data_IF_040389148360
#
_entry.id   IF_040389148360
#
_cell.length_a   1.000
_cell.length_b   1.000
_cell.length_c   1.000
_cell.angle_alpha   90.00
_cell.angle_beta   90.00
_cell.angle_gamma   90.00
#
_symmetry.space_group_name_H-M   'P 1'
#
loop_
_entity.id
_entity.type
_entity.pdbx_description
1 polymer ?
#
# COMPACT_ATOMS: atom_id res chain seq x y z
N UNK A 1 15.45 -11.43 -3.14
CA UNK A 1 16.40 -12.78 -3.48
C UNK A 1 15.74 -13.84 -2.90
N UNK A 2 15.59 -14.48 -4.47
CA UNK A 2 15.39 -15.99 -4.30
C UNK A 2 16.21 -17.20 -3.44
N UNK A 3 15.92 -17.60 -2.53
CA UNK A 3 16.87 -18.32 -1.88
C UNK A 3 17.09 -20.04 -2.63
N UNK A 4 16.88 -20.41 -3.66
CA UNK A 4 17.10 -21.30 -4.70
C UNK A 4 17.46 -22.30 -3.32
N UNK A 5 16.44 -23.14 -3.28
CA UNK A 5 16.39 -24.37 -2.53
C UNK A 5 17.08 -25.52 -3.43
N UNK A 6 18.42 -25.74 -3.18
CA UNK A 6 18.91 -26.36 -4.48
C UNK A 6 17.80 -28.68 -4.39
N UNK A 7 16.95 -28.23 -4.80
CA UNK A 7 16.72 -29.48 -5.17
C UNK A 7 16.28 -29.92 -6.66
N UNK A 8 16.48 -31.19 -7.06
CA UNK A 8 16.35 -32.11 -8.21
C UNK A 8 15.06 -31.23 -9.02
N UNK A 9 14.13 -30.46 -8.58
CA UNK A 9 13.11 -29.71 -9.35
C UNK A 9 13.45 -28.55 -9.68
N UNK A 10 14.26 -27.87 -8.74
CA UNK A 10 14.81 -26.60 -9.40
C UNK A 10 15.21 -26.46 -10.13
N UNK A 11 16.02 -27.54 -10.89
CA UNK A 11 16.96 -26.75 -12.06
C UNK A 11 15.90 -27.05 -13.31
N UNK A 12 14.16 -27.15 -13.24
CA UNK A 12 13.92 -27.58 -14.33
C UNK A 12 12.89 -26.29 -14.21
N UNK A 13 12.63 -25.25 -13.03
CA UNK A 13 12.42 -23.79 -13.31
C UNK A 13 12.85 -22.85 -13.78
N UNK A 14 11.38 -22.42 -14.73
CA UNK A 14 12.19 -20.90 -15.46
C UNK A 14 11.98 -20.29 -14.09
N UNK A 15 12.94 -18.62 -14.22
CA UNK A 15 13.56 -17.64 -13.50
C UNK A 15 11.91 -16.92 -14.02
N UNK A 16 11.60 -16.30 -12.48
CA UNK A 16 10.68 -15.93 -12.24
C UNK A 16 10.96 -14.34 -13.04
N UNK A 17 9.62 -14.06 -14.11
CA UNK A 17 9.55 -12.41 -14.77
C UNK A 17 8.03 -11.99 -14.75
N UNK A 18 9.18 -10.38 -14.54
CA UNK A 18 8.03 -9.47 -13.98
C UNK A 18 7.92 -8.52 -15.54
N UNK A 19 6.45 -8.29 -16.16
CA UNK A 19 6.25 -7.27 -16.58
C UNK A 19 5.27 -5.84 -16.16
N UNK A 20 5.74 -4.63 -16.53
CA UNK A 20 4.69 -3.62 -15.79
C UNK A 20 4.61 -2.47 -17.72
N UNK A 21 3.41 -2.87 -17.38
CA UNK A 21 2.79 -1.49 -18.67
C UNK A 21 1.70 -0.36 -17.84
N UNK A 22 2.39 0.92 -18.10
CA UNK A 22 2.22 1.89 -17.29
C UNK A 22 1.76 2.96 -18.21
N UNK A 23 0.78 3.84 -18.26
CA UNK A 23 0.76 5.33 -18.47
C UNK A 23 0.24 6.01 -18.20
N UNK A 24 0.74 7.45 -17.94
CA UNK A 24 0.29 8.20 -16.88
C UNK A 24 0.32 9.80 -17.56
N UNK A 25 0.21 10.37 -16.73
CA UNK A 25 0.14 12.01 -17.16
C UNK A 25 0.47 12.85 -15.70
N UNK A 26 1.71 14.03 -15.98
CA UNK A 26 2.04 14.72 -15.00
C UNK A 26 1.50 16.36 -15.23
N UNK A 27 0.88 16.96 -14.53
CA UNK A 27 0.50 18.28 -14.53
C UNK A 27 0.81 19.32 -13.86
N UNK A 28 1.41 20.10 -14.00
CA UNK A 28 1.81 21.53 -12.90
C UNK A 28 0.46 22.34 -12.96
N UNK A 29 -0.26 22.07 -12.33
CA UNK A 29 -1.40 22.70 -12.01
C UNK A 29 -1.25 24.30 -12.04
N UNK A 30 -0.50 25.07 -10.86
CA UNK A 30 -0.03 25.98 -10.63
C UNK A 30 2.04 25.76 -10.59
N UNK A 31 2.67 26.53 -10.48
CA UNK A 31 3.88 26.70 -10.22
C UNK A 31 3.97 26.32 -8.77
N UNK A 32 3.19 25.85 -8.38
CA UNK A 32 3.26 25.52 -6.73
C UNK A 32 2.42 24.12 -6.77
N UNK A 33 1.79 23.64 -7.67
CA UNK A 33 0.85 22.83 -7.27
C UNK A 33 1.00 21.38 -8.53
N UNK A 34 1.51 20.47 -8.27
CA UNK A 34 1.97 19.57 -9.05
C UNK A 34 0.50 18.42 -8.54
N UNK A 35 0.34 18.26 -9.88
CA UNK A 35 -1.09 16.48 -10.01
C UNK A 35 -0.51 15.69 -10.68
N UNK A 36 -0.53 14.05 -10.71
CA UNK A 36 -0.05 12.85 -11.77
C UNK A 36 -1.24 12.06 -11.39
N UNK A 37 -1.32 11.04 -12.61
CA UNK A 37 -2.52 10.35 -12.59
C UNK A 37 -1.75 9.32 -13.98
N UNK A 38 -1.84 8.17 -13.40
CA UNK A 38 -1.50 6.68 -13.88
C UNK A 38 -2.47 5.85 -13.65
N UNK A 39 -2.10 4.73 -14.78
CA UNK A 39 -3.18 3.49 -15.12
C UNK A 39 -1.94 2.38 -15.38
N UNK A 40 -2.10 1.43 -14.46
CA UNK A 40 -0.67 -0.04 -14.76
C UNK A 40 -1.35 -1.24 -14.66
N UNK A 41 -0.69 -2.26 -15.13
CA UNK A 41 -0.53 -2.82 -15.30
C UNK A 41 0.62 -4.37 -14.87
N UNK A 42 0.92 -4.75 -13.99
CA UNK A 42 1.39 -5.63 -13.53
C UNK A 42 1.52 -6.97 -13.61
N UNK A 43 2.08 -8.29 -14.45
CA UNK A 43 2.44 -9.48 -14.74
C UNK A 43 3.29 -9.92 -13.98
N UNK A 44 3.33 -10.63 -12.97
CA UNK A 44 4.09 -11.63 -12.97
C UNK A 44 4.20 -13.12 -13.17
N UNK A 45 4.98 -13.53 -13.60
CA UNK A 45 5.03 -15.18 -14.29
C UNK A 45 6.19 -15.82 -13.46
N UNK A 46 6.12 -17.50 -13.40
CA UNK A 46 6.74 -18.37 -12.70
C UNK A 46 7.08 -18.21 -11.24
N UNK A 47 6.11 -17.61 -10.70
CA UNK A 47 6.12 -16.97 -8.83
C UNK A 47 5.84 -18.65 -8.85
N UNK A 48 6.33 -18.65 -7.08
CA UNK A 48 5.85 -20.29 -6.37
C UNK A 48 4.93 -19.11 -5.52
N UNK A 49 3.41 -20.20 -5.13
CA UNK A 49 2.58 -19.90 -3.85
C UNK A 49 2.73 -21.46 -3.00
N UNK A 50 2.12 -21.12 -1.79
CA UNK A 50 2.20 -21.90 -1.09
C UNK A 50 0.47 -22.55 -1.37
N UNK A 51 0.18 -23.70 -1.39
CA UNK A 51 -1.12 -24.04 -2.02
C UNK A 51 -1.85 -23.99 -0.60
N UNK A 52 -3.04 -23.09 -0.19
CA UNK A 52 -3.79 -23.04 0.51
C UNK A 52 -4.63 -24.33 1.41
N UNK A 53 -4.69 -25.35 0.48
CA UNK A 53 -5.11 -26.90 0.95
C UNK A 53 -4.31 -27.37 1.40
N UNK A 54 -2.71 -27.70 1.04
CA UNK A 54 -1.78 -28.29 1.14
C UNK A 54 -0.70 -27.35 1.97
N UNK A 55 -0.56 -26.64 2.95
CA UNK A 55 0.82 -25.72 3.12
C UNK A 55 2.04 -26.57 3.22
N UNK A 56 2.45 -27.65 2.84
CA UNK A 56 3.58 -28.36 2.85
C UNK A 56 3.55 -28.39 0.59
N UNK A 57 2.92 -28.15 0.25
CA UNK A 57 3.02 -27.89 -1.65
C UNK A 57 3.48 -26.97 -1.94
N UNK A 58 4.09 -26.52 -2.69
CA UNK A 58 4.62 -25.30 -3.52
C UNK A 58 4.13 -25.28 -4.89
N UNK A 59 2.87 -24.41 -5.37
CA UNK A 59 2.55 -24.30 -7.02
C UNK A 59 3.38 -23.33 -7.73
N UNK A 60 3.44 -23.48 -8.91
CA UNK A 60 3.63 -22.31 -9.93
C UNK A 60 2.92 -22.08 -10.28
N UNK A 61 3.05 -20.67 -10.18
CA UNK A 61 1.78 -19.54 -10.29
C UNK A 61 2.28 -18.52 -10.93
N UNK A 62 1.28 -17.19 -11.41
CA UNK A 62 1.52 -15.87 -12.12
C UNK A 62 0.79 -15.12 -11.08
N UNK A 63 0.68 -13.56 -11.03
CA UNK A 63 -0.38 -12.87 -10.64
C UNK A 63 -0.60 -11.59 -11.58
N UNK A 64 -1.24 -11.14 -11.44
CA UNK A 64 -1.90 -9.96 -12.29
C UNK A 64 -2.48 -8.77 -11.62
N UNK A 65 -1.85 -7.84 -11.53
CA UNK A 65 -2.35 -6.49 -10.40
C UNK A 65 -2.53 -5.25 -11.50
N UNK A 66 -3.64 -4.50 -11.65
CA UNK A 66 -3.89 -3.33 -12.40
C UNK A 66 -4.54 -2.76 -11.08
N UNK A 67 -4.36 -1.01 -11.87
CA UNK A 67 -3.94 -0.07 -11.06
C UNK A 67 -4.48 1.62 -11.21
N UNK A 68 -4.81 2.20 -10.53
CA UNK A 68 -4.93 4.03 -10.47
C UNK A 68 -3.89 4.43 -10.02
N UNK A 69 -3.36 5.49 -10.01
CA UNK A 69 -2.56 6.11 -8.95
C UNK A 69 -2.87 7.19 -9.31
N UNK A 70 -3.36 8.52 -8.45
CA UNK A 70 -3.21 9.95 -8.20
C UNK A 70 -2.92 10.44 -7.00
N UNK A 71 -1.84 11.39 -7.58
CA UNK A 71 -1.08 11.94 -6.53
C UNK A 71 -0.99 13.70 -6.75
N UNK A 72 -1.40 14.20 -5.52
CA UNK A 72 -1.25 16.08 -5.70
C UNK A 72 0.06 16.02 -4.32
N UNK A 73 1.12 16.83 -4.97
CA UNK A 73 1.82 17.52 -4.24
C UNK A 73 1.92 19.00 -4.47
N UNK A 74 2.33 20.04 -3.41
CA UNK A 74 2.74 21.66 -3.40
C UNK A 74 1.93 22.51 -2.56
N UNK A 75 1.51 23.21 -3.28
CA UNK A 75 0.88 24.12 -2.29
C UNK A 75 -0.50 24.69 -2.86
N UNK A 76 -1.77 24.41 -2.11
CA UNK A 76 -3.52 24.90 -2.53
C UNK A 76 -3.10 26.23 -2.21
N UNK A 77 -2.54 26.87 -1.09
CA UNK A 77 -2.68 28.52 -1.31
C UNK A 77 -1.78 28.35 -0.06
N UNK A 78 -0.94 29.99 -0.24
CA UNK A 78 0.36 30.21 0.23
C UNK A 78 0.72 29.46 1.32
N UNK A 79 -0.58 29.53 2.54
CA UNK A 79 -0.13 29.09 3.52
C UNK A 79 -0.36 27.42 3.72
N UNK A 80 -0.28 26.82 2.25
CA UNK A 80 -1.39 25.75 2.84
C UNK A 80 -1.03 24.61 2.03
N UNK A 81 0.16 23.96 2.25
CA UNK A 81 0.45 22.56 1.27
C UNK A 81 -0.22 21.20 1.15
N UNK A 82 -0.15 20.99 0.77
CA UNK A 82 -0.68 19.00 0.86
C UNK A 82 -0.02 17.95 -0.05
N UNK A 83 0.47 16.90 0.43
CA UNK A 83 0.98 15.63 -0.09
C UNK A 83 -0.39 14.62 -0.06
N UNK A 84 -0.77 14.71 -1.23
CA UNK A 84 -2.34 13.24 -0.94
C UNK A 84 -2.06 12.34 -2.36
N UNK A 85 -2.27 11.29 -2.13
CA UNK A 85 -2.27 10.11 -2.90
C UNK A 85 -3.56 9.17 -2.89
N UNK A 86 -3.93 8.92 -4.08
CA UNK A 86 -4.92 8.01 -3.85
C UNK A 86 -4.62 6.57 -4.63
N UNK A 87 -4.50 5.21 -4.37
CA UNK A 87 -4.37 4.31 -5.09
C UNK A 87 -5.95 3.40 -5.15
N UNK A 88 -6.14 2.26 -6.31
CA UNK A 88 -7.34 1.66 -6.61
C UNK A 88 -6.71 0.73 -7.20
N UNK A 89 -6.65 -1.17 -6.18
CA UNK A 89 -5.69 -1.75 -7.31
C UNK A 89 -6.81 -2.83 -7.15
N UNK A 90 -6.69 -3.80 -8.36
CA UNK A 90 -7.14 -4.98 -8.72
C UNK A 90 -6.08 -5.93 -8.56
N UNK A 91 -6.20 -7.32 -7.81
CA UNK A 91 -4.67 -7.76 -8.03
C UNK A 91 -5.38 -9.31 -7.65
N UNK A 92 -5.06 -10.11 -8.68
CA UNK A 92 -5.44 -11.71 -9.06
C UNK A 92 -4.27 -12.77 -8.86
N UNK A 93 -4.52 -13.71 -8.05
CA UNK A 93 -3.36 -14.95 -8.50
C UNK A 93 -4.07 -15.87 -9.49
N UNK A 94 -3.29 -16.15 -10.35
CA UNK A 94 -4.01 -16.88 -11.93
C UNK A 94 -3.70 -17.80 -11.45
N UNK A 95 -3.34 -18.70 -10.28
CA UNK A 95 -2.37 -19.92 -10.09
C UNK A 95 -3.81 -21.09 -9.97
N UNK A 96 -3.66 -22.13 -10.35
CA UNK A 96 -4.28 -23.45 -10.05
C UNK A 96 -4.32 -24.00 -8.53
N UNK A 97 -4.34 -24.08 -7.78
CA UNK A 97 -4.46 -24.87 -6.32
C UNK A 97 -4.67 -26.08 -6.66
N UNK A 98 -4.59 -26.91 -5.74
CA UNK A 98 -5.14 -28.56 -5.34
C UNK A 98 -6.60 -28.53 -5.17
N UNK A 99 -7.14 -29.36 -5.67
CA UNK A 99 -8.70 -29.44 -5.00
C UNK A 99 -9.77 -28.36 -5.40
N UNK A 100 -10.61 -28.08 -5.19
CA UNK A 100 -11.83 -26.87 -5.65
C UNK A 100 -11.52 -25.78 -5.46
N UNK A 101 -10.29 -24.96 -5.84
CA UNK A 101 -9.81 -24.19 -5.19
C UNK A 101 -10.34 -22.82 -6.58
N UNK A 102 -11.27 -22.07 -5.98
CA UNK A 102 -11.42 -21.13 -7.21
C UNK A 102 -9.92 -20.57 -8.05
N UNK A 103 -9.64 -20.66 -9.28
CA UNK A 103 -8.90 -19.65 -10.21
C UNK A 103 -9.75 -18.46 -9.48
N UNK A 104 -8.34 -17.62 -9.53
CA UNK A 104 -8.49 -15.87 -9.96
C UNK A 104 -8.74 -15.42 -7.94
N UNK A 105 -7.86 -16.15 -7.12
CA UNK A 105 -7.94 -15.31 -5.30
C UNK A 105 -7.28 -13.93 -5.82
N UNK A 106 -8.10 -12.98 -5.01
CA UNK A 106 -7.78 -11.94 -4.80
C UNK A 106 -6.09 -11.98 -4.30
N UNK A 107 -5.08 -10.91 -4.72
CA UNK A 107 -3.83 -11.38 -3.82
C UNK A 107 -4.24 -10.72 -2.30
N UNK A 108 -3.17 -11.62 -1.53
CA UNK A 108 -3.08 -11.24 -0.33
C UNK A 108 -2.51 -9.50 0.33
N UNK A 109 -2.90 -8.91 0.78
CA UNK A 109 -2.49 -7.62 1.72
C UNK A 109 -2.25 -6.83 0.40
N UNK A 110 -3.15 -6.96 -0.53
CA UNK A 110 -3.24 -5.71 -1.30
C UNK A 110 -5.12 -5.18 -1.24
N UNK A 111 -4.99 -3.96 -0.36
CA UNK A 111 -5.83 -3.04 -0.15
C UNK A 111 -6.93 -2.49 -1.41
N UNK A 112 -7.88 -2.48 -1.55
CA UNK A 112 -8.28 -2.13 -3.17
C UNK A 112 -8.27 -1.01 -3.11
N UNK A 113 -8.53 -0.26 -2.18
CA UNK A 113 -8.49 1.42 -2.09
C UNK A 113 -7.40 1.68 -1.03
N UNK A 114 -6.63 2.87 -1.40
CA UNK A 114 -5.77 3.10 -0.09
C UNK A 114 -5.56 4.69 -0.32
N UNK A 115 -5.93 5.39 0.16
CA UNK A 115 -5.55 7.08 0.72
C UNK A 115 -4.82 7.04 1.68
N UNK A 116 -3.90 8.66 1.42
CA UNK A 116 -3.04 9.18 2.18
C UNK A 116 -3.62 10.77 1.86
N UNK A 117 -2.88 11.44 2.93
CA UNK A 117 -2.99 12.81 2.85
C UNK A 117 -2.20 13.24 4.02
N UNK A 118 -1.17 14.11 3.70
CA UNK A 118 -0.54 15.19 4.72
C UNK A 118 -1.12 16.72 4.30
N UNK A 119 -1.04 17.11 5.11
CA UNK A 119 -1.64 18.63 4.67
C UNK A 119 -0.81 19.48 6.15
N UNK A 120 -0.33 20.52 5.68
CA UNK A 120 0.61 21.45 6.50
C UNK A 120 -0.29 23.10 6.28
N UNK A 121 -0.47 23.63 7.24
CA UNK A 121 -0.77 24.97 7.55
C UNK A 121 -0.43 25.49 8.25
N UNK A 122 0.67 27.06 7.61
CA UNK A 122 1.05 27.97 7.85
C UNK A 122 0.38 29.22 8.65
N UNK A 123 0.62 28.79 10.20
CA UNK A 123 -0.38 29.65 11.08
C UNK A 123 0.19 30.87 11.23
N UNK A 124 0.85 31.65 11.30
CA UNK A 124 1.98 32.67 11.75
C UNK A 124 3.08 32.14 11.11
N UNK A 125 4.61 32.60 11.56
CA UNK A 125 6.04 33.09 10.84
C UNK A 125 6.33 32.02 11.90
N UNK A 126 5.58 31.65 12.85
CA UNK A 126 6.24 30.94 14.51
C UNK A 126 5.52 29.23 14.12
N UNK A 127 4.06 29.32 14.08
CA UNK A 127 3.51 28.30 13.82
C UNK A 127 2.68 27.45 12.90
N UNK A 128 2.93 26.57 12.34
CA UNK A 128 2.70 25.22 11.62
C UNK A 128 1.96 24.20 12.43
N UNK A 129 0.42 23.90 11.57
CA UNK A 129 -0.15 22.67 12.27
C UNK A 129 -0.12 21.60 11.17
N UNK A 130 0.56 20.32 11.44
CA UNK A 130 -0.66 19.01 10.30
C UNK A 130 -1.30 18.26 10.82
N UNK A 131 -1.81 17.64 9.48
CA UNK A 131 -2.59 16.84 9.52
C UNK A 131 -2.09 15.92 8.81
N UNK A 132 -2.23 14.38 9.09
CA UNK A 132 -2.34 12.76 8.55
C UNK A 132 -3.78 12.89 8.27
N UNK A 133 -4.11 11.78 7.59
CA UNK A 133 -4.79 11.34 7.22
C UNK A 133 -4.72 10.21 6.27
N UNK A 134 -4.56 8.61 6.90
CA UNK A 134 -4.37 7.50 6.37
C UNK A 134 -5.79 6.72 6.00
N UNK A 135 -6.44 6.44 5.38
CA UNK A 135 -7.29 5.25 4.90
C UNK A 135 -6.89 3.72 3.99
N UNK A 136 -7.89 3.15 4.53
CA UNK A 136 -7.33 1.63 3.99
C UNK A 136 -8.27 1.08 4.18
N UNK A 137 -9.00 0.56 2.59
CA UNK A 137 -10.20 -0.78 2.89
C UNK A 137 -9.66 -1.88 3.42
N UNK A 138 -10.61 -3.29 3.51
CA UNK A 138 -10.49 -4.32 4.27
C UNK A 138 -9.55 -4.81 2.44
N UNK A 139 -8.93 -5.89 3.20
CA UNK A 139 -7.46 -6.77 2.41
C UNK A 139 -7.66 -8.00 3.29
N UNK A 140 -7.36 -9.07 2.45
CA UNK A 140 -7.50 -10.69 2.50
C UNK A 140 -6.12 -10.92 3.49
N UNK A 141 -5.99 -11.19 4.80
CA UNK A 141 -4.38 -11.73 5.29
C UNK A 141 -3.88 -13.17 4.67
N UNK A 142 -4.15 -13.74 3.70
CA UNK A 142 -3.70 -14.60 3.08
C UNK A 142 -4.20 -15.08 1.94
N UNK A 143 -3.41 -15.43 0.91
CA UNK A 143 -4.12 -16.51 -0.41
C UNK A 143 -5.64 -17.17 -0.08
N UNK A 144 -5.28 -17.71 1.34
CA UNK A 144 -6.97 -18.52 1.20
C UNK A 144 -8.23 -18.05 0.83
N UNK A 145 -8.20 -16.48 1.21
CA UNK A 145 -9.49 -15.26 1.23
C UNK A 145 -10.18 -15.62 2.38
N UNK A 146 -9.75 -16.52 3.20
CA UNK A 146 -11.02 -16.70 4.33
C UNK A 146 -10.81 -15.92 5.47
N UNK A 147 -9.86 -15.19 5.64
CA UNK A 147 -9.86 -13.97 7.19
C UNK A 147 -9.63 -12.87 6.40
N UNK A 148 -10.38 -11.81 6.53
CA UNK A 148 -10.00 -10.54 6.24
C UNK A 148 -9.90 -9.52 7.00
N UNK A 149 -8.37 -8.31 7.12
CA UNK A 149 -8.48 -7.54 7.42
C UNK A 149 -9.77 -6.19 7.70
N UNK A 150 -10.07 -5.92 8.26
CA UNK A 150 -11.04 -4.81 8.69
C UNK A 150 -10.38 -3.80 7.85
N UNK A 151 -11.13 -2.86 6.97
CA UNK A 151 -10.58 -1.30 6.91
C UNK A 151 -10.54 -0.47 7.64
N UNK A 152 -10.00 0.27 7.56
CA UNK A 152 -9.60 1.41 8.67
C UNK A 152 -9.11 3.01 8.33
N UNK A 153 -9.40 4.03 9.13
CA UNK A 153 -9.38 5.15 8.60
C UNK A 153 -8.77 5.64 10.37
N UNK A 154 -6.78 6.52 10.21
CA UNK A 154 -5.88 6.33 11.21
C UNK A 154 -6.07 8.04 10.24
N UNK A 155 -5.93 8.82 12.11
CA UNK A 155 -5.96 10.22 11.81
C UNK A 155 -4.70 10.45 12.89
N UNK A 156 -3.82 11.56 12.02
CA UNK A 156 -2.32 12.15 12.62
C UNK A 156 -1.89 13.42 12.88
N UNK A 157 -1.48 14.22 14.14
CA UNK A 157 -1.61 14.85 13.84
C UNK A 157 -0.01 15.50 14.43
N UNK A 158 0.10 17.20 13.67
CA UNK A 158 1.38 17.64 14.11
C UNK A 158 1.50 18.99 14.08
N UNK A 159 2.31 19.34 15.07
CA UNK A 159 2.68 20.80 15.84
C UNK A 159 3.86 21.74 15.46
N UNK A 160 4.40 22.34 14.72
CA UNK A 160 5.63 23.02 14.65
C UNK A 160 5.81 24.31 15.39
N UNK A 161 7.05 24.73 15.74
CA UNK A 161 7.24 25.94 16.34
C UNK A 161 8.81 26.28 16.35
N UNK A 162 8.91 27.20 15.40
CA UNK A 162 10.38 27.73 14.89
C UNK A 162 10.77 29.17 16.23
N UNK A 163 11.77 28.65 16.79
CA UNK A 163 11.28 28.99 18.15
C UNK A 163 12.88 29.96 17.50
N UNK A 164 13.83 29.99 16.54
CA UNK A 164 14.45 30.80 15.84
C UNK A 164 14.41 30.37 14.53
N UNK A 165 15.10 30.66 13.36
CA UNK A 165 15.76 30.70 12.34
C UNK A 165 16.79 29.44 12.47
N UNK A 166 16.99 28.66 13.63
CA UNK A 166 17.71 27.29 13.26
C UNK A 166 17.36 26.62 14.29
N UNK A 167 16.35 27.20 14.96
CA UNK A 167 15.69 25.79 15.61
C UNK A 167 14.05 25.94 15.72
N UNK A 168 13.91 24.22 15.57
CA UNK A 168 12.46 24.51 15.06
C UNK A 168 12.06 23.32 16.37
N UNK A 169 11.20 23.28 17.08
CA UNK A 169 10.22 22.45 17.61
C UNK A 169 8.98 21.65 17.01
N UNK A 170 9.25 20.41 17.34
CA UNK A 170 8.01 19.27 16.58
C UNK A 170 6.95 18.46 17.49
N UNK A 171 6.30 18.02 17.60
CA UNK A 171 5.24 17.41 18.08
C UNK A 171 4.63 16.27 17.39
N UNK A 172 4.52 15.38 17.31
CA UNK A 172 3.77 14.45 16.46
C UNK A 172 2.92 13.79 17.28
N UNK A 173 1.45 13.48 16.92
CA UNK A 173 0.73 12.36 17.61
C UNK A 173 0.19 11.67 16.63
N UNK A 174 0.48 10.28 16.59
CA UNK A 174 -0.22 9.68 15.86
C UNK A 174 -1.51 8.51 15.98
N UNK A 175 -2.33 8.29 15.39
CA UNK A 175 -3.31 7.72 15.73
C UNK A 175 -4.36 8.62 16.69
N UNK A 176 -4.44 10.20 16.43
CA UNK A 176 -4.99 11.05 17.33
C UNK A 176 -6.47 10.50 17.62
N UNK A 177 -7.57 9.92 17.25
CA UNK A 177 -8.33 9.13 17.67
C UNK A 177 -8.55 7.72 18.61
N UNK A 178 -7.15 7.22 18.61
CA UNK A 178 -7.19 5.73 19.68
C UNK A 178 -7.37 4.89 19.01
N UNK A 179 -8.16 4.68 17.18
CA UNK A 179 -8.62 3.62 16.99
C UNK A 179 -8.11 1.96 16.83
N UNK A 180 -8.14 1.24 17.08
CA UNK A 180 -7.73 -0.21 16.68
C UNK A 180 -7.87 -0.43 15.73
N UNK A 181 -6.70 -1.09 15.15
CA UNK A 181 -6.30 -1.48 13.77
C UNK A 181 -5.50 -2.70 13.32
N UNK A 182 -5.60 -3.03 11.75
CA UNK A 182 -4.71 -4.08 11.72
C UNK A 182 -3.99 -3.75 10.51
N UNK A 183 -3.04 -3.09 10.09
CA UNK A 183 -2.29 -2.95 8.83
C UNK A 183 -1.89 -4.17 7.59
N UNK A 184 -1.64 -5.17 8.75
CA UNK A 184 -1.43 -5.93 7.86
C UNK A 184 -1.44 -7.68 8.89
N UNK A 185 -0.97 -9.17 8.11
CA UNK A 185 -1.27 -10.25 8.92
C UNK A 185 0.04 -11.06 8.31
N UNK A 186 0.88 -11.94 9.22
CA UNK A 186 1.43 -12.87 8.73
C UNK A 186 0.03 -14.24 8.77
N UNK A 187 -0.30 -14.29 7.89
CA UNK A 187 -1.19 -15.27 7.10
C UNK A 187 -2.66 -15.49 8.28
N UNK A 188 -3.35 -16.22 7.82
CA UNK A 188 -4.20 -16.33 9.02
C UNK A 188 -4.60 -16.27 10.19
N UNK A 189 -3.58 -16.76 10.67
CA UNK A 189 -3.20 -16.65 12.04
C UNK A 189 -3.32 -15.32 12.61
N UNK A 190 -2.46 -14.65 12.83
CA UNK A 190 -1.57 -13.54 13.33
C UNK A 190 -1.59 -12.44 12.28
N UNK A 191 -2.57 -11.77 13.08
CA UNK A 191 -2.55 -10.13 12.84
C UNK A 191 -1.55 -9.24 13.19
N UNK A 192 -1.14 -8.25 12.53
CA UNK A 192 -0.71 -6.89 13.31
C UNK A 192 -1.29 -6.29 13.98
N UNK A 193 -0.82 -5.70 14.92
CA UNK A 193 -1.72 -4.52 15.96
C UNK A 193 -1.43 -2.92 15.40
N UNK A 194 -1.96 -2.04 14.98
CA UNK A 194 -1.86 -1.02 14.25
C UNK A 194 -1.05 -0.24 15.86
N UNK A 195 -0.32 0.85 15.96
CA UNK A 195 0.25 1.59 17.01
C UNK A 195 -1.30 1.93 17.83
N UNK A 196 -1.33 1.90 19.43
CA UNK A 196 -2.23 3.18 19.87
C UNK A 196 -2.15 4.45 20.10
#
# INVERSE_FOLDING_TARGET
>A
DQFLTLTPTAATLEPESFENREVGVKWSATDSLSLAASVFEITRENGTAVDPNDPESSVLTGTETRGLELQASGNVMEQLSVNASYTLLDGEELGRFSGNVQANRELAQLPRHKFTLWSELAINSQWRAGLGVLYQSEQFASLSNAVALPSFTRVDAAAFYSVSQSLELQLNIENLFNRDYFPAAHNDINATVGRP
#
